data_IF_172937292584
#
_entry.id   IF_172937292584
#
_cell.length_a   1.000
_cell.length_b   1.000
_cell.length_c   1.000
_cell.angle_alpha   90.00
_cell.angle_beta   90.00
_cell.angle_gamma   90.00
#
_symmetry.space_group_name_H-M   'P 1'
#
loop_
_entity.id
_entity.type
_entity.pdbx_description
1 polymer ?
#
# COMPACT_ATOMS: atom_id res chain seq x y z
N UNK A 1 -2.41 18.54 -42.58
CA UNK A 1 -1.71 18.34 -43.72
C UNK A 1 -0.31 19.40 -43.34
N UNK A 2 -0.83 20.21 -43.14
CA UNK A 2 0.27 21.65 -43.20
C UNK A 2 1.50 21.34 -42.34
N UNK A 3 1.51 20.34 -41.32
CA UNK A 3 2.70 19.93 -40.29
C UNK A 3 3.41 18.87 -41.33
N UNK A 4 3.05 18.12 -41.83
CA UNK A 4 3.67 17.06 -42.74
C UNK A 4 4.49 17.89 -43.76
N UNK A 5 3.97 19.07 -44.45
CA UNK A 5 4.48 19.80 -45.42
C UNK A 5 5.30 20.52 -44.99
N UNK A 6 5.48 21.04 -44.09
CA UNK A 6 6.44 21.86 -42.97
C UNK A 6 7.89 20.60 -42.80
N UNK A 7 7.46 19.71 -42.64
CA UNK A 7 8.36 18.41 -41.67
C UNK A 7 8.94 18.25 -43.51
N UNK A 8 8.54 18.21 -44.51
CA UNK A 8 9.60 18.33 -45.61
C UNK A 8 10.73 19.06 -45.59
N UNK A 9 10.45 20.27 -45.47
CA UNK A 9 11.19 21.49 -45.56
C UNK A 9 12.38 21.95 -44.38
N UNK A 10 12.40 20.11 -43.69
CA UNK A 10 13.62 20.15 -43.05
C UNK A 10 13.69 21.16 -41.50
N UNK A 11 12.27 21.36 -40.98
CA UNK A 11 13.21 22.48 -39.98
C UNK A 11 14.10 22.27 -38.81
N UNK A 12 14.59 23.19 -38.06
CA UNK A 12 15.80 22.99 -37.05
C UNK A 12 15.15 21.78 -35.79
N UNK A 13 16.06 20.89 -35.15
CA UNK A 13 15.40 20.13 -34.61
C UNK A 13 14.68 19.98 -33.38
N UNK A 14 14.45 20.90 -32.96
CA UNK A 14 13.83 21.08 -31.92
C UNK A 14 11.96 21.66 -32.42
N UNK A 15 12.00 22.54 -33.43
CA UNK A 15 10.86 22.19 -34.37
C UNK A 15 10.13 21.24 -35.01
N UNK A 16 11.16 20.08 -35.64
CA UNK A 16 10.98 18.75 -35.85
C UNK A 16 10.53 18.11 -35.06
N UNK A 17 11.07 18.02 -33.63
CA UNK A 17 10.24 17.42 -32.39
C UNK A 17 9.21 17.72 -31.91
N UNK A 18 8.77 18.78 -31.99
CA UNK A 18 7.71 19.92 -31.75
C UNK A 18 6.49 19.45 -32.84
N UNK A 19 6.96 19.32 -33.99
CA UNK A 19 5.62 18.73 -34.87
C UNK A 19 5.72 17.32 -34.76
N UNK A 20 6.37 16.75 -35.07
CA UNK A 20 6.57 14.74 -34.64
C UNK A 20 5.42 14.66 -33.27
N UNK A 21 5.81 15.70 -32.40
CA UNK A 21 4.87 15.05 -30.77
C UNK A 21 3.37 15.49 -30.95
N UNK A 22 3.38 16.85 -32.04
CA UNK A 22 1.65 17.30 -32.16
C UNK A 22 0.72 16.00 -33.12
N UNK A 23 1.97 15.88 -34.26
CA UNK A 23 1.64 14.72 -35.24
C UNK A 23 1.01 13.38 -34.64
N UNK A 24 1.52 12.91 -33.55
CA UNK A 24 1.50 11.78 -33.20
C UNK A 24 0.47 12.11 -32.12
N UNK A 25 0.08 13.04 -31.32
CA UNK A 25 -1.41 13.63 -30.76
C UNK A 25 -2.24 13.65 -31.46
N UNK A 26 -2.31 14.55 -32.64
CA UNK A 26 -3.50 14.30 -33.83
C UNK A 26 -4.01 12.84 -34.37
N UNK A 27 -2.74 11.76 -34.43
CA UNK A 27 -2.98 10.95 -35.10
C UNK A 27 -3.91 9.71 -34.02
N UNK A 28 -3.50 10.00 -32.67
CA UNK A 28 -3.78 9.52 -31.39
C UNK A 28 -5.50 9.73 -31.33
N UNK A 29 -5.79 11.27 -31.58
CA UNK A 29 -7.42 12.03 -31.47
C UNK A 29 -8.57 11.25 -32.79
N UNK A 30 -7.35 10.61 -33.95
CA UNK A 30 -8.28 10.32 -35.09
C UNK A 30 -8.14 8.95 -34.78
N UNK A 31 -7.53 8.34 -33.70
CA UNK A 31 -7.51 7.06 -33.76
C UNK A 31 -7.15 5.85 -34.69
N UNK A 32 -5.83 6.78 -35.05
CA UNK A 32 -4.50 6.09 -36.18
C UNK A 32 -3.78 5.69 -35.46
N UNK A 33 -3.02 4.39 -34.27
CA UNK A 33 -2.10 4.48 -33.49
C UNK A 33 -1.09 3.95 -34.44
N UNK A 34 -1.16 3.47 -35.19
CA UNK A 34 0.42 3.26 -35.82
C UNK A 34 0.61 4.47 -36.93
N UNK A 35 0.10 5.41 -37.13
CA UNK A 35 1.05 6.49 -37.33
C UNK A 35 1.17 7.69 -36.10
N UNK A 36 0.14 7.71 -35.29
CA UNK A 36 0.67 8.00 -33.74
C UNK A 36 2.03 7.50 -32.94
N UNK A 37 2.26 6.14 -32.92
CA UNK A 37 3.54 5.35 -33.04
C UNK A 37 4.92 6.14 -33.76
N UNK A 38 4.48 6.28 -35.16
CA UNK A 38 5.81 6.33 -35.88
C UNK A 38 6.11 7.84 -35.59
N UNK A 39 5.12 7.98 -35.03
CA UNK A 39 5.56 10.31 -34.76
C UNK A 39 6.11 10.09 -33.36
N UNK A 40 5.91 9.48 -32.29
CA UNK A 40 6.37 9.34 -31.21
C UNK A 40 7.81 9.25 -31.49
N UNK A 41 7.90 7.88 -31.76
CA UNK A 41 9.62 7.31 -32.20
C UNK A 41 10.08 7.93 -32.87
N UNK A 42 9.61 8.92 -33.52
CA UNK A 42 10.91 10.00 -33.95
C UNK A 42 11.05 11.09 -33.41
N UNK A 43 10.30 10.84 -32.15
CA UNK A 43 10.60 11.91 -31.02
C UNK A 43 11.44 11.53 -29.91
N UNK A 44 11.49 10.16 -29.86
CA UNK A 44 12.29 9.17 -28.34
C UNK A 44 13.51 9.14 -29.52
N UNK A 45 13.59 8.75 -30.91
CA UNK A 45 15.05 9.19 -31.64
C UNK A 45 15.87 10.05 -31.93
N UNK A 46 14.95 11.41 -31.21
CA UNK A 46 15.83 12.73 -31.76
C UNK A 46 16.88 13.33 -30.30
N UNK A 47 16.58 12.40 -29.33
CA UNK A 47 16.82 13.12 -28.05
C UNK A 47 15.86 14.35 -27.65
N UNK A 48 15.26 14.41 -27.61
CA UNK A 48 14.78 15.81 -27.06
C UNK A 48 14.73 15.83 -25.56
N UNK A 49 14.31 17.14 -24.95
CA UNK A 49 13.71 17.01 -23.79
C UNK A 49 13.78 16.03 -22.84
N UNK A 50 14.03 15.81 -21.46
CA UNK A 50 13.55 14.75 -20.97
C UNK A 50 11.63 14.69 -20.47
N UNK A 51 11.04 15.87 -20.67
CA UNK A 51 9.80 15.52 -20.39
C UNK A 51 8.84 15.25 -21.90
N UNK A 52 9.74 15.87 -22.90
CA UNK A 52 9.18 15.16 -24.12
C UNK A 52 9.19 14.30 -24.76
N UNK A 53 10.74 13.57 -23.84
CA UNK A 53 10.89 12.12 -24.70
C UNK A 53 9.84 11.23 -23.24
N UNK A 54 9.67 11.58 -22.04
CA UNK A 54 9.03 10.84 -21.11
C UNK A 54 7.52 10.64 -21.80
N UNK A 55 6.92 11.68 -21.74
CA UNK A 55 5.44 12.05 -22.83
C UNK A 55 5.73 11.01 -23.85
N UNK A 56 5.86 11.43 -24.98
CA UNK A 56 6.21 10.42 -25.83
C UNK A 56 6.30 8.77 -25.71
N UNK A 57 7.09 8.51 -24.70
CA UNK A 57 6.73 7.09 -24.51
C UNK A 57 5.54 7.08 -23.75
N UNK A 58 5.22 7.64 -22.85
CA UNK A 58 3.57 7.54 -22.29
C UNK A 58 2.60 7.28 -23.12
N UNK A 59 2.84 8.03 -24.26
CA UNK A 59 1.81 8.10 -25.51
C UNK A 59 2.04 6.89 -26.13
N UNK A 60 3.62 6.38 -26.86
CA UNK A 60 3.99 4.98 -27.69
C UNK A 60 2.57 3.92 -26.67
N UNK A 61 2.73 3.94 -25.45
CA UNK A 61 1.99 2.72 -24.25
C UNK A 61 0.27 3.13 -24.78
N UNK A 62 -0.22 4.14 -24.95
CA UNK A 62 -1.68 4.70 -25.12
C UNK A 62 -1.71 4.44 -26.61
N UNK A 63 -0.97 4.23 -27.53
CA UNK A 63 -1.23 4.23 -28.88
C UNK A 63 -1.31 2.74 -28.95
N UNK A 64 -0.98 1.68 -28.48
CA UNK A 64 -0.97 0.18 -28.61
C UNK A 64 -1.55 -0.09 -29.31
N UNK A 65 -1.39 -1.26 -30.59
CA UNK A 65 -2.75 -1.51 -31.46
C UNK A 65 -2.71 -3.35 -31.37
N UNK A 66 -2.80 -3.79 -30.42
CA UNK A 66 -2.81 -5.21 -29.89
C UNK A 66 -1.47 -6.37 -30.64
N UNK A 67 -0.55 -5.34 -31.48
CA UNK A 67 0.23 -6.01 -32.23
C UNK A 67 1.20 -6.97 -31.59
N UNK A 68 2.13 -7.88 -31.49
CA UNK A 68 3.32 -8.34 -30.82
C UNK A 68 4.42 -7.47 -31.40
N UNK A 69 4.44 -6.68 -32.65
CA UNK A 69 5.62 -6.03 -32.89
C UNK A 69 5.57 -4.91 -31.95
N UNK A 70 4.20 -4.14 -32.02
CA UNK A 70 4.44 -2.70 -30.94
C UNK A 70 4.47 -3.00 -29.55
N UNK A 71 3.96 -4.45 -29.03
CA UNK A 71 3.99 -4.71 -27.64
C UNK A 71 6.11 -5.06 -27.33
N UNK A 72 6.50 -5.21 -28.37
CA UNK A 72 7.87 -5.41 -28.21
C UNK A 72 8.80 -4.00 -28.16
N UNK A 73 8.36 -3.47 -28.88
CA UNK A 73 9.07 -2.05 -29.08
C UNK A 73 8.21 -1.63 -27.83
N UNK A 74 7.03 -1.62 -27.27
CA UNK A 74 6.61 -0.34 -26.38
C UNK A 74 7.23 -0.78 -24.88
N UNK A 75 7.50 -2.23 -25.02
CA UNK A 75 8.22 -2.57 -23.30
C UNK A 75 9.82 -2.26 -23.40
N UNK A 76 10.38 -2.85 -24.40
CA UNK A 76 12.00 -2.40 -24.61
C UNK A 76 11.96 -1.05 -24.01
N UNK A 77 11.37 0.26 -24.94
CA UNK A 77 11.36 1.28 -24.54
C UNK A 77 10.66 1.50 -22.73
N UNK A 78 10.32 0.66 -22.47
CA UNK A 78 9.62 0.98 -20.79
C UNK A 78 11.12 0.45 -19.98
N UNK A 79 11.23 -1.00 -20.21
CA UNK A 79 12.42 -1.49 -19.25
C UNK A 79 13.56 -0.18 -19.47
N UNK A 80 13.75 0.33 -20.74
CA UNK A 80 15.14 1.15 -20.54
C UNK A 80 14.71 2.54 -19.28
N UNK A 81 13.83 2.73 -19.73
CA UNK A 81 13.01 3.82 -18.89
C UNK A 81 13.21 3.39 -16.60
N UNK A 82 12.87 1.94 -16.80
CA UNK A 82 12.93 1.62 -15.80
C UNK A 82 14.45 1.25 -15.01
N UNK A 83 15.01 1.10 -16.07
CA UNK A 83 16.72 0.88 -15.65
C UNK A 83 17.73 2.33 -15.28
N UNK A 84 16.79 3.63 -15.95
CA UNK A 84 17.04 4.86 -15.45
C UNK A 84 16.66 5.32 -13.88
N UNK A 85 17.58 5.72 -12.81
CA UNK A 85 17.72 6.36 -12.02
C UNK A 85 16.62 7.72 -12.29
N UNK A 86 16.76 8.25 -13.28
CA UNK A 86 15.82 9.80 -13.38
C UNK A 86 14.61 9.21 -13.34
N UNK A 87 14.02 8.07 -13.79
CA UNK A 87 12.82 8.02 -13.50
C UNK A 87 12.39 7.09 -12.09
N UNK A 88 13.29 6.99 -11.13
CA UNK A 88 12.87 6.31 -10.28
C UNK A 88 11.16 7.26 -9.82
N UNK A 89 10.83 8.34 -9.70
CA UNK A 89 9.75 9.51 -9.53
C UNK A 89 8.70 8.95 -10.23
N UNK A 90 8.73 8.52 -11.20
CA UNK A 90 7.57 7.88 -12.37
C UNK A 90 7.65 6.68 -12.67
N UNK A 91 7.95 5.63 -11.53
CA UNK A 91 7.67 4.38 -11.91
C UNK A 91 6.34 3.72 -12.04
N UNK A 92 5.70 4.57 -10.88
CA UNK A 92 4.61 4.21 -10.85
C UNK A 92 3.32 4.44 -11.90
N UNK A 93 4.03 5.49 -12.46
CA UNK A 93 3.03 6.04 -14.12
C UNK A 93 3.36 4.73 -15.54
N UNK A 94 4.97 4.49 -15.27
CA UNK A 94 5.51 3.65 -16.14
C UNK A 94 4.86 2.15 -15.99
N UNK A 95 4.31 1.60 -14.58
CA UNK A 95 3.70 0.51 -14.32
C UNK A 95 2.29 0.41 -14.74
N UNK A 96 1.95 1.55 -14.30
CA UNK A 96 0.56 1.57 -14.91
C UNK A 96 -0.05 1.57 -16.32
N UNK A 97 0.97 1.98 -17.05
CA UNK A 97 0.74 2.49 -18.67
C UNK A 97 0.78 0.98 -19.38
N UNK A 98 1.86 -0.13 -18.35
CA UNK A 98 1.88 -1.83 -18.96
C UNK A 98 0.75 -2.25 -18.33
N UNK A 99 0.34 -2.12 -17.35
CA UNK A 99 -1.17 -2.66 -17.07
C UNK A 99 -1.76 -2.10 -18.25
N UNK A 100 -2.40 -1.07 -18.83
CA UNK A 100 -2.94 -0.87 -19.93
C UNK A 100 -3.06 -1.29 -21.36
N UNK A 101 -1.43 -2.05 -21.45
CA UNK A 101 -1.34 -2.77 -22.32
C UNK A 101 -1.84 -4.38 -21.76
N UNK A 102 -1.46 -4.76 -21.08
CA UNK A 102 -2.27 -6.25 -20.40
C UNK A 102 -3.92 -6.10 -20.63
N UNK A 103 -4.46 -5.00 -20.21
CA UNK A 103 -5.55 -4.96 -20.34
C UNK A 103 -6.15 -5.34 -21.95
N UNK A 104 -5.37 -4.78 -22.81
CA UNK A 104 -5.53 -4.86 -23.79
C UNK A 104 -5.37 -6.44 -24.68
N UNK A 105 -4.60 -6.71 -24.27
CA UNK A 105 -4.37 -8.25 -24.27
C UNK A 105 -4.71 -8.96 -23.53
N UNK A 106 -5.77 -8.69 -22.69
CA UNK A 106 -6.74 -9.61 -22.05
C UNK A 106 -5.96 -10.60 -21.06
N UNK A 107 -4.97 -10.19 -20.47
CA UNK A 107 -3.84 -10.43 -19.80
C UNK A 107 -4.16 -10.34 -18.32
N UNK A 108 -5.36 -10.60 -17.41
CA UNK A 108 -5.63 -10.24 -16.53
C UNK A 108 -4.74 -10.16 -15.26
N UNK A 109 -3.91 -11.20 -15.32
CA UNK A 109 -2.96 -11.48 -13.75
C UNK A 109 -1.85 -10.60 -14.22
N UNK A 110 -1.41 -10.80 -15.55
CA UNK A 110 0.03 -9.55 -15.65
C UNK A 110 -0.89 -7.81 -15.51
N UNK A 111 -1.74 -7.67 -15.30
CA UNK A 111 -2.46 -6.37 -15.34
C UNK A 111 -2.12 -6.28 -13.94
N UNK A 112 -3.09 -7.32 -13.16
CA UNK A 112 -3.05 -6.95 -11.47
C UNK A 112 -1.45 -6.92 -10.80
N UNK A 113 -0.69 -7.61 -11.50
CA UNK A 113 0.46 -7.25 -11.08
C UNK A 113 1.20 -6.17 -11.43
N UNK A 114 1.61 -5.83 -12.74
CA UNK A 114 1.65 -4.32 -12.83
C UNK A 114 0.80 -3.09 -12.11
N UNK A 115 -0.09 -3.44 -11.91
CA UNK A 115 -1.44 -2.17 -11.00
C UNK A 115 -0.60 -2.51 -9.80
N UNK A 116 -0.34 -3.60 -8.87
CA UNK A 116 0.17 -3.58 -7.51
C UNK A 116 1.56 -2.81 -7.45
N UNK A 117 2.52 -3.22 -8.50
CA UNK A 117 3.95 -2.15 -8.68
C UNK A 117 3.87 -0.60 -8.61
N UNK A 118 2.72 -0.49 -9.54
CA UNK A 118 2.28 0.76 -9.86
C UNK A 118 1.93 1.41 -8.12
N UNK A 119 1.23 0.58 -7.52
CA UNK A 119 0.79 0.88 -5.86
C UNK A 119 1.94 1.51 -5.63
N UNK A 120 2.89 0.33 -5.07
CA UNK A 120 3.73 0.20 -4.42
C UNK A 120 4.98 1.53 -5.06
N UNK A 121 5.42 1.77 -5.79
CA UNK A 121 6.15 2.21 -6.32
C UNK A 121 5.85 3.81 -6.31
N UNK A 122 4.56 4.16 -6.06
CA UNK A 122 4.06 5.67 -6.16
C UNK A 122 3.95 5.97 -4.65
N UNK A 123 5.02 7.01 -4.47
CA UNK A 123 5.62 7.87 -3.20
C UNK A 123 5.25 9.05 -2.86
N UNK A 124 5.30 9.60 -3.65
CA UNK A 124 5.02 10.68 -3.67
C UNK A 124 3.46 11.08 -4.75
N UNK A 125 2.92 10.79 -5.29
CA UNK A 125 2.06 10.90 -6.71
C UNK A 125 0.43 10.43 -6.18
N UNK A 126 0.17 11.00 -5.28
CA UNK A 126 -1.37 10.47 -4.80
C UNK A 126 -2.41 10.28 -5.75
N UNK A 127 -2.37 10.97 -6.80
CA UNK A 127 -3.24 10.79 -7.95
C UNK A 127 -2.81 9.30 -8.63
N UNK A 128 -1.90 9.11 -8.97
CA UNK A 128 -1.75 8.01 -9.39
C UNK A 128 -1.83 6.48 -8.82
N UNK A 129 -1.56 6.95 -6.97
CA UNK A 129 -1.42 5.83 -6.27
C UNK A 129 -3.11 5.40 -6.33
N UNK A 130 -3.95 6.90 -6.39
CA UNK A 130 -5.35 6.66 -6.27
C UNK A 130 -5.85 5.58 -7.44
N UNK A 131 -5.72 6.21 -8.68
CA UNK A 131 -6.20 5.57 -9.97
C UNK A 131 -5.87 4.01 -9.93
N UNK A 132 -4.37 3.93 -10.08
CA UNK A 132 -3.90 2.44 -9.97
C UNK A 132 -4.32 1.41 -8.45
N UNK A 133 -4.78 2.19 -7.52
CA UNK A 133 -5.29 1.18 -6.49
C UNK A 133 -6.72 1.14 -6.71
N UNK A 134 -7.50 1.78 -7.02
CA UNK A 134 -9.09 1.45 -7.85
C UNK A 134 -9.23 0.59 -8.86
N UNK A 135 -8.41 1.09 -9.55
CA UNK A 135 -8.18 -0.23 -11.01
C UNK A 135 -8.12 -1.26 -10.25
N UNK A 136 -7.20 -1.50 -9.44
CA UNK A 136 -6.77 -2.92 -8.83
C UNK A 136 -7.82 -3.26 -7.96
N UNK A 137 -8.43 -2.49 -7.30
CA UNK A 137 -9.68 -2.52 -6.03
C UNK A 137 -10.93 -3.15 -7.60
N UNK A 138 -11.16 -2.77 -8.13
CA UNK A 138 -12.20 -3.12 -9.16
C UNK A 138 -11.91 -4.43 -9.43
N UNK A 139 -10.51 -4.86 -9.92
CA UNK A 139 -10.14 -6.20 -10.45
C UNK A 139 -10.44 -7.32 -9.42
N UNK A 140 -10.09 -7.42 -8.31
CA UNK A 140 -10.22 -7.98 -7.28
C UNK A 140 -11.57 -8.33 -6.48
N UNK A 141 -12.27 -7.15 -6.96
CA UNK A 141 -13.87 -7.12 -7.04
C UNK A 141 -14.59 -7.84 -7.82
N UNK A 142 -14.09 -8.09 -9.23
CA UNK A 142 -14.74 -8.68 -10.19
C UNK A 142 -14.82 -10.08 -9.93
N UNK A 143 -13.34 -10.22 -8.99
CA UNK A 143 -12.67 -11.58 -8.81
C UNK A 143 -13.56 -12.28 -7.63
N UNK A 144 -14.51 -11.24 -6.80
CA UNK A 144 -14.95 -11.69 -5.63
C UNK A 144 -13.81 -11.96 -4.66
N UNK A 145 -12.59 -10.82 -4.75
CA UNK A 145 -11.58 -11.48 -3.50
C UNK A 145 -11.72 -10.09 -2.88
N UNK A 146 -12.80 -9.92 -1.68
CA UNK A 146 -13.76 -9.04 -1.29
C UNK A 146 -12.50 -8.22 0.00
N UNK A 147 -11.77 -9.23 0.55
CA UNK A 147 -10.82 -8.28 1.24
C UNK A 147 -9.66 -8.08 0.81
N UNK A 148 -9.21 -8.28 -0.39
CA UNK A 148 -8.15 -7.89 -0.99
C UNK A 148 -8.41 -6.46 -1.79
N UNK A 149 -9.57 -6.58 -2.19
CA UNK A 149 -10.10 -5.36 -3.23
C UNK A 149 -10.59 -4.24 -2.32
N UNK A 150 -11.09 -4.60 -0.28
CA UNK A 150 -11.43 -3.48 0.26
C UNK A 150 -10.19 -2.73 0.67
N UNK A 151 -8.79 -3.86 0.90
CA UNK A 151 -7.56 -3.22 1.75
C UNK A 151 -7.43 -2.08 0.26
N UNK A 152 -7.27 -2.29 -1.20
CA UNK A 152 -7.01 -1.31 -1.99
C UNK A 152 -7.57 0.17 -2.51
N UNK A 153 -9.38 -0.39 -2.09
CA UNK A 153 -10.11 0.80 -2.09
C UNK A 153 -9.51 1.51 -0.83
N UNK A 154 -9.12 0.90 0.21
CA UNK A 154 -8.72 1.82 1.84
C UNK A 154 -7.37 2.79 1.47
N UNK A 155 -6.73 2.34 0.08
CA UNK A 155 -5.59 2.67 0.17
C UNK A 155 -5.87 3.99 -0.96
N UNK A 156 -6.62 3.60 -1.83
CA UNK A 156 -7.19 4.58 -2.42
C UNK A 156 -7.51 5.64 -1.64
N UNK A 157 -8.40 5.64 -1.04
CA UNK A 157 -9.25 6.76 0.01
C UNK A 157 -8.55 7.76 1.16
N UNK A 158 -7.27 6.71 1.38
CA UNK A 158 -5.94 8.11 1.83
C UNK A 158 -5.56 9.15 0.93
N UNK A 159 -6.45 8.81 -0.38
CA UNK A 159 -5.49 10.29 -1.23
C UNK A 159 -6.98 10.54 -1.90
N UNK A 160 -8.09 10.04 -2.52
CA UNK A 160 -9.04 10.04 -3.44
C UNK A 160 -9.81 11.78 -2.95
N UNK A 161 -9.01 12.77 -4.13
CA UNK A 161 -9.73 13.77 -4.03
C UNK A 161 -11.24 13.66 -4.53
N UNK A 162 -12.12 15.05 -3.81
CA UNK A 162 -13.61 15.20 -4.21
C UNK A 162 -13.86 15.51 -5.33
N UNK A 163 -13.19 15.75 -5.99
CA UNK A 163 -13.50 15.99 -7.62
C UNK A 163 -13.26 14.94 -8.47
N UNK A 164 -13.01 13.59 -7.98
CA UNK A 164 -12.51 12.24 -8.62
C UNK A 164 -13.99 12.04 -8.97
N UNK A 165 -13.76 11.48 -10.67
CA UNK A 165 -15.32 10.71 -10.94
C UNK A 165 -15.85 9.66 -10.25
N UNK A 166 -16.68 9.76 -9.90
CA UNK A 166 -17.29 8.67 -9.46
C UNK A 166 -17.29 8.62 -8.07
N UNK A 167 -16.46 9.81 -7.06
CA UNK A 167 -16.40 9.63 -6.00
C UNK A 167 -16.64 9.19 -4.69
N UNK A 168 -18.43 9.47 -5.15
CA UNK A 168 -19.38 9.13 -3.98
C UNK A 168 -19.91 7.49 -4.15
N UNK A 169 -19.84 6.89 -5.36
CA UNK A 169 -19.81 5.55 -5.70
C UNK A 169 -18.71 4.69 -5.19
N UNK A 170 -17.83 5.27 -5.29
CA UNK A 170 -16.28 4.71 -4.77
C UNK A 170 -16.21 4.61 -3.26
N UNK A 171 -16.61 5.44 -2.68
CA UNK A 171 -17.02 5.91 -1.17
C UNK A 171 -17.98 4.90 -0.60
N UNK A 172 -19.20 4.92 -1.28
CA UNK A 172 -20.39 3.66 -1.04
C UNK A 172 -19.76 2.34 -1.40
N UNK A 173 -19.26 2.39 -2.31
CA UNK A 173 -18.38 0.65 -2.33
C UNK A 173 -17.44 0.09 -1.20
N UNK A 174 -17.02 1.17 -0.76
CA UNK A 174 -15.73 0.81 0.04
C UNK A 174 -16.18 0.70 1.46
N UNK A 175 -17.23 1.39 1.78
CA UNK A 175 -17.87 1.59 2.68
C UNK A 175 -18.90 -0.13 2.89
N UNK A 176 -19.05 -0.46 1.96
CA UNK A 176 -20.22 -1.58 1.75
C UNK A 176 -18.88 -2.58 2.11
N UNK A 177 -17.70 -2.96 1.57
CA UNK A 177 -16.41 -3.55 1.49
C UNK A 177 -16.10 -3.88 3.02
N UNK A 178 -15.79 -2.54 3.57
CA UNK A 178 -15.70 -2.60 5.42
C UNK A 178 -16.33 -3.44 5.53
N UNK A 179 -17.82 -2.91 5.58
CA UNK A 179 -18.83 -3.81 6.84
C UNK A 179 -19.04 -5.16 6.48
N UNK A 180 -18.71 -5.59 5.12
CA UNK A 180 -18.62 -7.35 4.86
C UNK A 180 -17.08 -7.96 5.29
N UNK A 181 -15.99 -7.34 4.90
CA UNK A 181 -14.57 -7.66 5.94
C UNK A 181 -14.63 -7.74 7.20
N UNK A 182 -15.56 -6.47 8.04
CA UNK A 182 -15.60 -6.56 9.44
C UNK A 182 -16.50 -7.95 9.85
N UNK A 183 -17.60 -7.68 9.38
CA UNK A 183 -18.22 -9.05 10.00
C UNK A 183 -17.46 -10.61 9.38
N UNK A 184 -16.72 -10.75 8.15
CA UNK A 184 -15.94 -12.04 7.89
C UNK A 184 -14.64 -12.38 9.09
N UNK A 185 -14.00 -10.80 9.30
CA UNK A 185 -13.01 -11.62 9.96
C UNK A 185 -13.32 -11.57 11.86
N UNK A 186 -14.85 -11.24 12.12
CA UNK A 186 -15.14 -11.49 13.41
C UNK A 186 -15.39 -13.17 13.51
N UNK A 187 -16.13 -13.65 12.25
CA UNK A 187 -16.50 -15.24 11.60
C UNK A 187 -15.15 -15.95 12.32
N UNK A 188 -14.53 -15.31 11.21
CA UNK A 188 -12.70 -16.16 11.35
C UNK A 188 -12.36 -16.39 12.76
N UNK A 189 -12.40 -14.74 13.34
CA UNK A 189 -11.78 -14.62 14.92
C UNK A 189 -12.29 -15.81 15.59
N UNK A 190 -13.46 -15.28 16.01
CA UNK A 190 -14.55 -16.43 16.62
C UNK A 190 -14.13 -17.91 16.31
N UNK A 191 -14.17 -18.76 15.19
CA UNK A 191 -14.04 -19.79 14.88
C UNK A 191 -12.79 -20.36 15.64
N UNK A 192 -11.73 -19.59 15.36
CA UNK A 192 -10.44 -19.40 15.61
C UNK A 192 -10.15 -19.96 17.22
N UNK A 193 -10.87 -18.95 17.98
CA UNK A 193 -10.84 -19.10 19.34
C UNK A 193 -11.46 -20.09 19.89
N UNK A 194 -12.66 -20.79 18.96
CA UNK A 194 -13.32 -22.05 19.65
C UNK A 194 -12.51 -23.04 19.36
N UNK A 195 -12.17 -23.14 18.11
CA UNK A 195 -10.85 -24.33 17.53
C UNK A 195 -9.54 -23.83 18.72
N UNK A 196 -9.54 -23.49 19.28
CA UNK A 196 -7.78 -23.04 20.17
C UNK A 196 -8.83 -23.74 21.20
N UNK A 197 -10.01 -23.12 21.91
CA UNK A 197 -10.33 -23.37 23.01
C UNK A 197 -10.98 -25.28 23.10
N UNK A 198 -11.14 -25.82 22.19
CA UNK A 198 -11.34 -27.07 21.73
C UNK A 198 -9.75 -28.08 22.07
N UNK A 199 -8.65 -27.61 22.22
CA UNK A 199 -7.24 -28.07 22.08
C UNK A 199 -7.21 -28.80 23.65
N UNK A 200 -6.40 -29.72 23.96
CA UNK A 200 -6.12 -30.07 25.18
C UNK A 200 -5.23 -29.10 25.44
N UNK A 201 -5.10 -28.65 26.85
CA UNK A 201 -3.91 -28.06 27.32
C UNK A 201 -2.81 -27.82 26.76
N UNK A 202 -2.06 -29.47 26.53
CA UNK A 202 -1.04 -29.68 26.06
C UNK A 202 -0.56 -28.80 24.38
N UNK A 203 -1.85 -29.41 23.96
CA UNK A 203 -1.49 -28.52 22.27
C UNK A 203 -2.05 -26.86 22.24
N UNK A 204 -2.88 -26.83 23.39
CA UNK A 204 -2.86 -25.23 23.50
C UNK A 204 -1.69 -24.45 24.09
N UNK A 205 -0.68 -24.95 25.12
CA UNK A 205 0.30 -24.60 25.35
C UNK A 205 1.24 -25.16 23.94
N UNK A 206 1.26 -25.61 22.82
CA UNK A 206 2.18 -26.07 22.33
C UNK A 206 1.92 -24.94 20.83
N UNK A 207 0.81 -24.58 20.83
CA UNK A 207 -0.16 -23.71 20.11
C UNK A 207 0.67 -21.95 20.19
N UNK A 208 0.52 -22.04 21.73
CA UNK A 208 0.96 -20.53 22.09
C UNK A 208 2.42 -20.41 21.97
N UNK A 209 3.13 -21.63 22.12
CA UNK A 209 4.56 -21.07 22.44
C UNK A 209 4.96 -20.89 20.87
N UNK A 210 4.17 -21.87 19.86
CA UNK A 210 4.51 -21.67 18.64
C UNK A 210 4.10 -19.95 18.05
N UNK A 211 3.20 -19.59 18.35
CA UNK A 211 3.01 -17.90 18.15
C UNK A 211 3.64 -17.05 18.97
N UNK A 212 4.07 -17.64 19.93
CA UNK A 212 5.35 -16.41 20.72
C UNK A 212 6.55 -16.64 20.07
N UNK A 213 6.77 -17.77 19.42
CA UNK A 213 7.78 -18.15 18.87
C UNK A 213 8.08 -16.93 17.30
N UNK A 214 7.28 -17.14 16.22
CA UNK A 214 6.81 -16.44 15.58
C UNK A 214 6.75 -14.92 15.70
N UNK A 215 6.07 -14.36 16.43
CA UNK A 215 6.19 -12.97 16.80
C UNK A 215 7.80 -12.61 17.17
N UNK A 216 8.52 -13.68 18.04
CA UNK A 216 9.17 -12.78 18.22
C UNK A 216 10.57 -12.98 16.91
N UNK A 217 10.23 -14.08 16.31
CA UNK A 217 10.84 -13.94 15.02
C UNK A 217 11.24 -12.59 13.76
N UNK A 218 9.65 -12.76 13.92
CA UNK A 218 9.11 -11.61 12.85
C UNK A 218 9.79 -10.51 13.55
N UNK A 219 9.60 -10.28 15.12
CA UNK A 219 10.34 -9.04 16.06
C UNK A 219 11.96 -8.81 15.40
N UNK A 220 12.56 -10.04 15.89
CA UNK A 220 13.79 -10.02 15.20
C UNK A 220 14.68 -9.59 13.61
N UNK A 221 13.35 -10.16 12.87
CA UNK A 221 13.59 -10.24 11.53
C UNK A 221 13.77 -9.11 10.88
N UNK A 222 12.45 -7.62 11.69
CA UNK A 222 12.03 -6.43 11.14
C UNK A 222 12.85 -5.51 11.86
N UNK A 223 13.89 -6.08 13.12
CA UNK A 223 15.04 -5.25 14.03
C UNK A 223 16.21 -5.41 12.80
N UNK A 224 16.24 -6.55 12.41
CA UNK A 224 17.54 -6.57 11.35
C UNK A 224 17.77 -5.89 10.29
N UNK A 225 15.84 -6.42 9.56
CA UNK A 225 15.99 -4.97 8.32
C UNK A 225 16.22 -3.60 8.68
N UNK A 226 15.78 -3.22 9.83
CA UNK A 226 15.89 -1.72 10.42
C UNK A 226 17.54 -1.51 10.45
N UNK A 227 18.31 -2.71 10.87
CA UNK A 227 19.96 -2.59 10.90
C UNK A 227 20.48 -2.74 9.80
N UNK A 228 20.09 -3.62 8.88
CA UNK A 228 20.81 -3.14 7.89
C UNK A 228 20.41 -2.06 6.92
N UNK A 229 19.54 -1.33 7.07
CA UNK A 229 19.31 -0.32 6.35
C UNK A 229 19.75 1.33 7.08
N UNK A 230 20.07 1.24 8.27
CA UNK A 230 20.75 1.76 9.24
C UNK A 230 22.61 1.52 8.59
N UNK A 231 22.72 0.23 8.49
CA UNK A 231 24.09 0.07 8.04
C UNK A 231 24.43 0.93 6.86
N UNK A 232 23.60 0.49 5.55
CA UNK A 232 23.41 1.44 4.29
C UNK A 232 23.10 2.53 4.11
N UNK A 233 22.72 3.38 5.26
CA UNK A 233 22.66 4.48 5.20
C UNK A 233 23.69 5.32 5.93
N UNK A 234 24.33 4.47 6.50
CA UNK A 234 25.90 4.50 7.56
C UNK A 234 26.80 4.84 6.48
N UNK A 235 26.88 3.45 5.36
CA UNK A 235 28.13 3.08 4.69
C UNK A 235 27.76 4.14 3.51
N UNK A 236 26.75 4.68 2.97
CA UNK A 236 25.95 5.88 2.11
C UNK A 236 26.77 7.14 2.67
N UNK A 237 26.68 7.39 3.57
CA UNK A 237 27.27 8.95 4.33
C UNK A 237 28.67 8.41 4.38
N UNK A 238 29.30 7.15 4.56
CA UNK A 238 30.81 7.26 4.73
C UNK A 238 31.18 7.62 3.65
N UNK A 239 31.00 7.38 2.46
CA UNK A 239 31.28 7.80 1.08
C UNK A 239 31.08 9.53 0.61
N UNK A 240 30.71 9.98 1.02
CA UNK A 240 30.26 11.70 1.99
C UNK A 240 31.44 12.29 2.16
N UNK A 241 32.30 11.43 2.95
CA UNK A 241 33.78 11.61 3.94
C UNK A 241 34.21 12.35 2.86
N UNK A 242 34.26 12.74 1.43
CA UNK A 242 35.23 13.44 0.88
C UNK A 242 35.83 15.33 2.15
N UNK A 243 36.40 15.15 2.04
CA UNK A 243 37.26 16.24 2.78
C UNK A 243 36.09 17.47 2.37
N UNK A 244 35.80 17.53 3.58
CA UNK A 244 34.08 19.44 3.20
C UNK A 244 35.41 20.00 4.13
N UNK A 245 36.71 20.98 3.49
CA UNK A 245 36.98 21.90 3.59
C UNK A 245 36.46 23.11 4.23
N UNK A 246 35.45 23.37 5.87
CA UNK A 246 34.93 23.77 6.38
C UNK A 246 35.49 25.42 6.12
N UNK A 247 36.01 26.02 5.35
CA UNK A 247 36.27 27.19 5.27
C UNK A 247 34.92 28.33 4.15
N UNK A 248 34.47 28.59 5.21
CA UNK A 248 33.66 29.54 4.38
C UNK A 248 32.43 29.52 3.51
N UNK A 249 31.64 28.43 3.56
CA UNK A 249 30.24 28.67 3.18
C UNK A 249 28.82 29.42 3.87
N UNK A 250 28.50 30.66 3.52
CA UNK A 250 27.72 30.87 4.34
C UNK A 250 26.09 30.53 3.84
N UNK A 251 25.94 29.22 3.32
CA UNK A 251 24.88 29.18 2.98
C UNK A 251 24.18 28.29 4.12
N UNK A 252 22.81 28.54 4.01
CA UNK A 252 22.09 27.67 5.23
C UNK A 252 22.26 25.76 5.16
N UNK A 253 22.32 25.38 6.30
CA UNK A 253 22.73 24.13 7.06
C UNK A 253 21.61 22.70 6.05
N UNK A 254 20.17 23.24 5.88
CA UNK A 254 19.70 22.50 5.08
C UNK A 254 19.62 23.01 3.51
N UNK A 255 20.57 23.53 2.85
CA UNK A 255 20.84 23.68 1.82
C UNK A 255 22.38 23.17 0.97
N UNK A 256 22.52 22.56 2.29
CA UNK A 256 24.08 21.44 2.29
C UNK A 256 23.68 20.11 2.73
N UNK A 257 23.73 19.15 1.58
CA UNK A 257 23.48 18.09 1.70
C UNK A 257 24.08 16.88 2.87
N UNK A 258 25.24 17.52 2.66
CA UNK A 258 26.38 16.23 3.20
C UNK A 258 26.01 17.15 4.89
N UNK A 259 25.96 18.39 5.36
CA UNK A 259 25.71 18.99 6.55
C UNK A 259 24.11 18.07 7.16
N UNK A 260 23.20 18.18 6.34
CA UNK A 260 22.21 17.42 6.99
C UNK A 260 21.99 15.82 7.51
N UNK A 261 22.94 14.89 6.23
CA UNK A 261 22.96 14.02 6.22
C UNK A 261 23.87 13.30 7.69
N UNK A 262 24.74 14.34 7.68
CA UNK A 262 25.86 14.62 8.95
C UNK A 262 24.86 14.37 10.10
N UNK A 263 24.31 15.08 10.35
CA UNK A 263 22.93 15.65 11.09
C UNK A 263 21.56 14.82 11.43
N UNK A 264 21.85 13.85 10.46
CA UNK A 264 20.96 13.28 10.49
C UNK A 264 21.05 11.92 11.31
N UNK A 265 22.16 11.40 10.81
CA UNK A 265 23.33 10.39 11.45
C UNK A 265 23.56 10.44 13.04
N UNK A 266 23.81 11.86 13.26
CA UNK A 266 24.46 12.49 14.82
C UNK A 266 22.70 12.09 15.05
N UNK A 267 21.68 12.84 15.06
CA UNK A 267 20.08 12.36 15.55
C UNK A 267 20.05 10.92 15.83
N UNK A 268 20.09 10.20 14.90
CA UNK A 268 19.79 8.52 14.55
C UNK A 268 20.79 8.26 15.92
N UNK A 269 22.00 8.42 15.90
CA UNK A 269 22.92 8.05 16.81
C UNK A 269 22.91 8.42 18.44
N UNK A 270 22.16 9.70 18.87
CA UNK A 270 21.67 10.07 19.92
C UNK A 270 20.45 9.62 20.16
N UNK A 271 19.23 9.49 19.77
CA UNK A 271 18.04 9.45 19.80
C UNK A 271 17.17 7.88 19.35
N UNK A 272 18.23 7.28 18.64
CA UNK A 272 17.51 6.37 17.73
C UNK A 272 16.50 6.68 16.73
N UNK A 273 15.56 5.59 16.18
CA UNK A 273 14.77 6.12 15.04
C UNK A 273 13.52 6.46 15.99
N UNK A 274 13.18 8.20 15.82
CA UNK A 274 12.32 8.87 16.38
C UNK A 274 11.34 9.53 15.76
N UNK A 275 10.11 9.21 15.45
CA UNK A 275 9.26 9.63 14.57
C UNK A 275 8.76 11.02 15.02
N UNK A 276 8.99 12.21 13.86
CA UNK A 276 8.34 13.69 13.71
C UNK A 276 7.25 13.72 14.57
N UNK A 277 7.18 13.61 16.04
CA UNK A 277 5.61 13.78 16.59
C UNK A 277 6.12 14.77 17.59
N UNK A 278 5.30 15.36 18.79
CA UNK A 278 5.27 15.72 20.10
C UNK A 278 5.83 15.26 20.85
N UNK A 279 6.40 15.75 21.80
CA UNK A 279 7.80 14.92 22.71
C UNK A 279 8.10 13.99 22.11
N UNK A 280 8.96 13.97 20.94
CA UNK A 280 10.09 12.68 20.44
C UNK A 280 10.99 12.90 21.02
N UNK A 281 11.34 13.24 21.89
CA UNK A 281 12.30 13.43 22.82
C UNK A 281 12.17 11.77 24.06
N UNK A 282 10.68 11.91 24.51
CA UNK A 282 9.97 11.15 25.38
C UNK A 282 10.28 9.13 24.93
N UNK A 283 10.96 8.57 25.37
CA UNK A 283 11.12 7.54 24.87
C UNK A 283 9.99 6.44 25.00
N UNK A 284 9.08 6.31 26.27
CA UNK A 284 7.56 6.02 27.05
C UNK A 284 6.90 6.88 26.07
N UNK A 285 5.86 7.02 25.74
CA UNK A 285 4.87 8.15 25.51
C UNK A 285 3.65 7.32 26.22
N UNK A 286 3.85 6.33 26.91
CA UNK A 286 2.50 5.71 27.87
C UNK A 286 2.35 7.59 28.74
N UNK A 287 1.09 7.69 29.01
CA UNK A 287 0.89 8.86 29.74
C UNK A 287 1.07 8.55 31.24
N UNK A 288 1.48 8.59 31.65
CA UNK A 288 1.83 8.34 33.42
C UNK A 288 0.81 9.33 33.88
N UNK A 289 -0.24 8.96 34.06
CA UNK A 289 -1.37 9.38 35.23
C UNK A 289 -0.57 9.55 36.45
N UNK A 290 -0.58 10.73 37.20
CA UNK A 290 -0.26 11.04 38.63
C UNK A 290 -0.14 9.63 39.07
N UNK A 291 -1.31 8.94 38.91
CA UNK A 291 -2.05 6.86 39.42
C UNK A 291 -1.24 6.26 39.32
N UNK A 292 -0.50 6.46 38.08
CA UNK A 292 0.52 5.44 37.96
C UNK A 292 1.95 5.40 38.41
N UNK A 293 2.23 6.76 39.28
CA UNK A 293 3.49 7.11 39.79
C UNK A 293 3.46 6.38 41.15
N UNK A 294 2.57 5.76 41.39
CA UNK A 294 2.01 5.67 43.33
C UNK A 294 2.14 4.52 42.97
N UNK A 295 1.67 3.38 41.74
CA UNK A 295 1.68 2.22 41.78
C UNK A 295 3.00 1.78 41.35
N UNK A 296 3.86 2.57 40.72
CA UNK A 296 5.18 1.94 40.51
C UNK A 296 5.95 1.75 42.21
N UNK A 297 5.71 1.91 43.04
CA UNK A 297 6.18 2.13 43.89
C UNK A 297 6.14 0.98 45.31
N UNK A 298 4.87 0.55 44.90
CA UNK A 298 4.24 -0.66 45.69
C UNK A 298 4.37 -2.30 44.99
N UNK A 299 5.16 -3.33 45.52
CA UNK A 299 5.70 -4.39 44.73
C UNK A 299 3.98 -5.28 44.75
N UNK A 300 3.63 -5.73 43.41
CA UNK A 300 3.16 -6.71 43.80
C UNK A 300 1.92 -7.09 44.63
N UNK A 301 0.81 -6.03 44.43
CA UNK A 301 -0.86 -6.48 44.65
C UNK A 301 -1.72 -5.57 43.99
N UNK A 302 -1.82 -6.22 42.45
CA UNK A 302 -2.76 -5.69 41.72
C UNK A 302 -4.39 -5.36 42.71
N UNK A 303 -4.50 -4.09 42.81
CA UNK A 303 -6.05 -3.76 43.19
C UNK A 303 -6.66 -3.84 42.15
N UNK A 304 -7.97 -4.58 42.56
CA UNK A 304 -8.79 -4.62 41.22
C UNK A 304 -9.49 -3.16 40.79
N UNK A 305 -9.59 -2.89 39.76
CA UNK A 305 -9.99 -1.61 39.42
C UNK A 305 -11.80 -2.04 39.11
N UNK A 306 -12.32 -0.98 39.16
CA UNK A 306 -13.62 -1.07 38.81
C UNK A 306 -14.05 0.32 37.98
N UNK A 307 -15.04 0.15 37.32
CA UNK A 307 -15.49 1.13 35.87
C UNK A 307 -16.48 1.65 36.79
N UNK A 308 -16.49 3.00 36.62
CA UNK A 308 -18.12 3.79 36.86
C UNK A 308 -19.36 3.21 37.36
N UNK A 309 -19.10 1.73 36.82
CA UNK A 309 -20.91 1.01 37.15
C UNK A 309 -20.47 -0.24 38.18
N UNK A 310 -18.99 -0.62 38.59
CA UNK A 310 -18.80 -1.00 39.75
C UNK A 310 -18.57 -2.75 38.93
N UNK A 311 -18.14 -2.80 37.75
CA UNK A 311 -17.75 -3.66 37.42
C UNK A 311 -16.05 -3.78 37.31
N UNK A 312 -15.52 -5.38 37.21
CA UNK A 312 -14.33 -5.21 37.88
C UNK A 312 -13.39 -4.88 36.05
N UNK A 313 -12.84 -4.31 36.55
CA UNK A 313 -11.82 -4.01 34.83
C UNK A 313 -10.81 -4.58 34.75
N UNK A 314 -10.90 -6.22 33.65
CA UNK A 314 -10.10 -7.21 34.00
C UNK A 314 -8.75 -6.17 33.30
N UNK A 315 -7.80 -6.07 33.78
CA UNK A 315 -6.45 -5.78 32.62
C UNK A 315 -6.22 -6.81 31.68
N UNK A 316 -6.41 -6.81 30.46
CA UNK A 316 -6.46 -7.26 29.38
C UNK A 316 -4.52 -7.47 29.02
N UNK A 317 -3.88 -8.54 29.06
CA UNK A 317 -2.50 -8.43 28.59
C UNK A 317 -1.71 -8.18 27.30
N UNK A 318 -1.34 -7.15 27.04
CA UNK A 318 -0.91 -6.29 25.53
C UNK A 318 0.45 -7.05 25.27
N UNK A 319 1.18 -7.63 25.80
CA UNK A 319 2.37 -8.14 25.66
C UNK A 319 2.48 -9.41 24.71
N UNK A 320 2.36 -9.75 23.51
CA UNK A 320 2.38 -11.02 22.84
C UNK A 320 3.66 -11.62 23.17
N UNK A 321 4.66 -11.67 23.91
CA UNK A 321 5.69 -12.47 24.28
C UNK A 321 5.37 -13.24 25.76
N UNK A 322 3.70 -13.06 26.14
CA UNK A 322 3.21 -13.61 27.03
C UNK A 322 2.30 -14.56 27.10
N UNK A 323 2.16 -15.71 27.11
CA UNK A 323 0.58 -17.05 27.47
C UNK A 323 -0.40 -16.54 26.94
N UNK A 324 -0.71 -15.59 28.08
CA UNK A 324 -1.85 -14.55 28.94
C UNK A 324 -2.76 -13.91 27.07
N UNK A 325 -1.88 -13.21 26.85
CA UNK A 325 -2.00 -12.44 25.67
C UNK A 325 -2.93 -13.45 24.47
N UNK A 326 -2.55 -14.52 24.13
CA UNK A 326 -3.42 -15.63 23.42
C UNK A 326 -3.87 -16.59 24.22
N UNK A 327 -4.75 -16.11 24.88
CA UNK A 327 -5.70 -17.24 25.73
C UNK A 327 -6.66 -16.60 26.84
N UNK A 328 -6.35 -15.08 26.44
CA UNK A 328 -7.37 -14.03 27.79
C UNK A 328 -8.67 -14.28 27.11
N UNK A 329 -9.03 -14.30 25.68
CA UNK A 329 -10.48 -14.31 25.18
C UNK A 329 -10.99 -15.49 24.44
N UNK A 330 -10.09 -17.04 25.18
CA UNK A 330 -11.07 -17.77 24.94
C UNK A 330 -12.23 -18.57 25.10
N UNK A 331 -12.94 -18.82 24.74
CA UNK A 331 -14.29 -19.23 25.44
C UNK A 331 -14.33 -20.22 25.85
N UNK A 332 -13.42 -20.48 27.04
CA UNK A 332 -13.65 -21.68 27.91
C UNK A 332 -14.80 -22.41 28.58
N UNK A 333 -15.89 -21.24 28.92
CA UNK A 333 -17.15 -21.73 29.71
C UNK A 333 -18.19 -21.68 28.79
N UNK A 334 -18.79 -22.37 29.37
CA UNK A 334 -20.05 -22.64 28.19
C UNK A 334 -21.29 -21.31 27.85
N UNK A 335 -21.17 -20.47 28.83
CA UNK A 335 -21.71 -18.89 28.13
C UNK A 335 -20.52 -17.97 27.80
N UNK A 336 -19.36 -18.37 27.76
CA UNK A 336 -18.52 -17.77 26.69
C UNK A 336 -18.43 -18.48 25.54
N UNK A 337 -18.66 -19.48 25.16
CA UNK A 337 -19.29 -20.17 23.77
C UNK A 337 -20.70 -19.91 23.51
N UNK A 338 -21.71 -19.69 24.12
CA UNK A 338 -22.72 -19.00 23.75
C UNK A 338 -22.30 -17.76 23.27
N UNK A 339 -21.99 -16.73 23.79
CA UNK A 339 -21.62 -15.54 23.40
C UNK A 339 -20.55 -15.60 22.29
N UNK A 340 -19.98 -16.21 21.66
CA UNK A 340 -18.63 -16.28 20.88
C UNK A 340 -19.88 -17.29 19.41
N UNK A 341 -20.73 -17.94 19.96
CA UNK A 341 -21.68 -18.37 18.68
C UNK A 341 -22.66 -17.32 18.36
N UNK A 342 -23.10 -16.30 19.13
CA UNK A 342 -24.39 -15.30 18.92
C UNK A 342 -23.86 -14.03 17.94
N UNK A 343 -22.14 -14.05 18.29
CA UNK A 343 -21.21 -12.91 17.64
C UNK A 343 -20.91 -13.75 15.87
N UNK A 344 -20.96 -15.07 15.85
CA UNK A 344 -20.56 -15.88 14.62
C UNK A 344 -22.07 -15.61 13.79
N UNK A 345 -23.15 -15.69 14.38
CA UNK A 345 -24.25 -15.92 13.81
C UNK A 345 -24.56 -14.75 13.62
N UNK A 346 -24.46 -13.71 13.96
CA UNK A 346 -24.84 -12.10 13.56
C UNK A 346 -23.90 -11.68 12.74
N UNK A 347 -22.79 -11.92 12.96
CA UNK A 347 -21.79 -11.92 11.66
C UNK A 347 -22.58 -12.40 9.87
N UNK A 348 -22.43 -13.40 10.49
CA UNK A 348 -22.76 -14.63 9.39
C UNK A 348 -23.92 -13.55 8.65
N UNK A 349 -25.24 -13.91 9.35
CA UNK A 349 -26.28 -12.81 9.02
C UNK A 349 -26.40 -11.57 8.55
N UNK A 350 -25.47 -11.18 8.84
CA UNK A 350 -24.83 -9.23 8.76
C UNK A 350 -24.27 -9.19 7.16
N UNK A 351 -23.36 -10.29 7.17
CA UNK A 351 -22.52 -10.55 5.70
C UNK A 351 -23.20 -11.38 4.67
N UNK A 352 -24.41 -11.91 5.43
CA UNK A 352 -25.44 -12.46 4.11
C UNK A 352 -26.28 -11.44 3.65
N UNK A 353 -26.53 -10.59 4.61
CA UNK A 353 -27.51 -9.53 3.44
C UNK A 353 -26.67 -8.38 2.91
N UNK A 354 -25.32 -8.55 3.11
CA UNK A 354 -24.64 -7.18 2.25
C UNK A 354 -24.17 -8.15 1.08
N UNK A 355 -24.28 -9.46 1.17
CA UNK A 355 -23.59 -10.20 -0.47
C UNK A 355 -25.75 -10.22 -1.10
N UNK A 356 -26.22 -10.43 -0.47
CA UNK A 356 -27.48 -10.32 -1.43
C UNK A 356 -28.06 -9.20 -1.95
N UNK A 357 -28.33 -8.29 -1.15
CA UNK A 357 -28.81 -6.51 -1.16
C UNK A 357 -27.84 -5.61 -1.93
N UNK A 358 -26.50 -5.55 -1.35
CA UNK A 358 -25.44 -4.74 -1.62
C UNK A 358 -24.75 -5.33 -2.94
N UNK A 359 -24.15 -6.68 -2.91
CA UNK A 359 -23.13 -7.27 -4.19
C UNK A 359 -24.17 -7.46 -5.12
N UNK A 360 -25.61 -8.16 -4.49
CA UNK A 360 -25.74 -9.17 -5.93
C UNK A 360 -25.46 -10.34 -5.73
N UNK A 361 -24.27 -11.19 -5.27
CA UNK A 361 -23.80 -12.34 -5.21
C UNK A 361 -24.33 -13.72 -3.98
N UNK A 362 -25.65 -13.70 -4.61
CA UNK A 362 -26.12 -14.97 -4.51
C UNK A 362 -25.82 -16.27 -3.79
N UNK A 363 -25.16 -16.50 -4.76
CA UNK A 363 -23.87 -17.43 -4.40
C UNK A 363 -23.30 -18.17 -2.41
N UNK A 364 -23.07 -16.75 -2.53
CA UNK A 364 -22.69 -16.80 -0.87
C UNK A 364 -23.35 -16.31 -0.46
N UNK A 365 -24.24 -15.47 -0.40
CA UNK A 365 -25.42 -14.81 0.05
C UNK A 365 -25.93 -16.62 1.02
N UNK A 366 -26.74 -17.42 0.26
CA UNK A 366 -26.83 -18.31 0.40
C UNK A 366 -25.94 -19.29 1.24
N UNK A 367 -24.89 -19.12 1.18
CA UNK A 367 -24.07 -20.36 2.03
C UNK A 367 -23.38 -19.45 3.51
N UNK A 368 -24.14 -18.58 3.38
CA UNK A 368 -23.45 -17.46 4.82
C UNK A 368 -24.95 -17.73 5.58
N UNK A 369 -26.37 -17.74 4.70
CA UNK A 369 -27.56 -17.88 5.29
C UNK A 369 -27.98 -19.58 5.87
N UNK A 370 -27.64 -20.41 4.95
CA UNK A 370 -27.40 -22.05 5.48
C UNK A 370 -27.36 -21.91 6.31
N UNK A 371 -25.69 -21.77 6.57
CA UNK A 371 -24.82 -21.62 7.63
C UNK A 371 -25.23 -21.41 8.64
N UNK A 372 -26.44 -20.76 8.62
CA UNK A 372 -27.58 -20.17 10.55
C UNK A 372 -27.90 -20.96 10.69
N UNK A 373 -28.51 -22.39 9.91
CA UNK A 373 -29.53 -22.85 10.10
C UNK A 373 -28.95 -24.34 10.65
N UNK A 374 -27.85 -24.72 10.39
CA UNK A 374 -27.35 -25.84 10.77
C UNK A 374 -26.13 -25.72 11.96
#
# INVERSE_FOLDING_TARGET
EYLLDALKNRPKKDFRNRMHFILGQLYETIDEPKNAQQHFLAVIKSTPPYSMEFSARMHLASNYDGTQESKALIIKEFDKMLEEEKNNDYQDQIYYALSEISRIDENREERMDFLAKSVATSVNNNYQKTLSSITLADLFFEDNEYVTAQHYYDTALMALPKDYPNYNSIISKAATLKDLVDNLQVIELQDSLQRIAKMTPAQRDAWVKKMINKYTEEERRLAKEEADRMLLLQSTSSFANVNVNTSGSTEWYFYNPGLVSAGATEFYRRFGNRKLEDNWLVSNKQQISFDDMENMNSGADTIPQYDEDGNLIVQRETDPKKPAYYTQDLPMTPGAIDTSNALISTAMYNAGIIYYDQLLDYPRANEMLESLTT
#
